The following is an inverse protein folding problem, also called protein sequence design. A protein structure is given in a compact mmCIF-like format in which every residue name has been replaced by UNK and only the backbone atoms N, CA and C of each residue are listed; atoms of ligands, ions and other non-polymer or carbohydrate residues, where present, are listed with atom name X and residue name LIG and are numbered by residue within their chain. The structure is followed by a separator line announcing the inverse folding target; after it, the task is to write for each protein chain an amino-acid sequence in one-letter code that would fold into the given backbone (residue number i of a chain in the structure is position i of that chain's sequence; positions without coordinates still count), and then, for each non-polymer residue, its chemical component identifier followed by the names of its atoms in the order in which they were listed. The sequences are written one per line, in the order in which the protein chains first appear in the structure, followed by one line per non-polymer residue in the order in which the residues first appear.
data_IF_370673991964
#
_entry.id   IF_370673991964
#
_cell.length_a   1.000
_cell.length_b   1.000
_cell.length_c   1.000
_cell.angle_alpha   90.00
_cell.angle_beta   90.00
_cell.angle_gamma   90.00
#
_symmetry.space_group_name_H-M   'P 1'
#
loop_
_entity.id
_entity.type
_entity.pdbx_description
1 polymer ?
#
# COMPACT_ATOMS: atom_id res chain seq x y z
N UNK A 1 -19.90 -2.75 14.37
CA UNK A 1 -19.43 -0.97 14.38
C UNK A 1 -18.52 -0.55 13.04
N UNK A 2 -18.59 -0.34 12.37
CA UNK A 2 -17.85 -0.06 10.87
C UNK A 2 -17.19 1.21 11.14
N UNK A 3 -15.83 1.01 11.52
CA UNK A 3 -14.93 2.08 11.57
C UNK A 3 -14.75 2.46 10.47
N UNK A 4 -15.26 3.63 9.84
CA UNK A 4 -15.00 4.18 8.36
C UNK A 4 -13.86 4.78 8.55
N UNK A 5 -12.94 3.89 7.71
CA UNK A 5 -11.46 3.97 7.50
C UNK A 5 -11.11 5.64 7.47
N UNK A 6 -10.76 6.47 8.43
CA UNK A 6 -10.17 7.82 8.53
C UNK A 6 -9.81 8.37 6.87
N UNK A 7 -11.10 8.86 6.45
CA UNK A 7 -10.51 9.32 4.72
C UNK A 7 -9.89 10.88 5.97
N UNK A 8 -8.28 11.10 6.20
CA UNK A 8 -7.78 11.95 6.40
C UNK A 8 -7.40 12.77 5.05
N UNK A 9 -8.13 13.98 4.93
CA UNK A 9 -8.26 15.60 4.32
C UNK A 9 -6.77 14.72 3.41
N UNK A 10 -6.93 14.90 1.88
CA UNK A 10 -6.17 14.78 1.23
C UNK A 10 -5.42 16.12 1.32
N UNK A 11 -4.62 16.45 1.82
CA UNK A 11 -3.75 17.47 2.00
C UNK A 11 -3.10 18.19 0.61
N UNK A 12 -4.21 18.98 -0.62
CA UNK A 12 -4.06 19.43 -1.50
C UNK A 12 -3.11 19.91 -1.83
N UNK A 13 -2.08 20.47 -0.91
CA UNK A 13 -0.83 20.92 -1.08
C UNK A 13 0.03 20.46 -2.15
N UNK A 14 0.46 21.01 -3.02
CA UNK A 14 1.59 20.42 -4.12
C UNK A 14 2.45 19.70 -3.49
N UNK A 15 3.32 18.42 -3.60
CA UNK A 15 4.03 17.84 -2.95
C UNK A 15 5.27 18.48 -3.25
N UNK A 16 6.13 18.70 -1.98
CA UNK A 16 7.09 19.65 -2.30
C UNK A 16 8.21 19.11 -3.11
N UNK A 17 9.23 19.40 -4.04
CA UNK A 17 9.95 18.78 -4.86
C UNK A 17 11.36 18.01 -3.79
N UNK A 18 11.28 16.89 -3.99
CA UNK A 18 12.59 16.64 -3.20
C UNK A 18 12.35 16.30 -1.84
N UNK A 19 10.97 15.84 -1.62
CA UNK A 19 10.54 15.51 -0.56
C UNK A 19 9.61 13.73 -0.95
N UNK A 20 10.05 13.04 0.53
CA UNK A 20 9.43 11.48 0.33
C UNK A 20 8.00 11.41 -0.01
N UNK A 21 7.43 12.44 0.16
CA UNK A 21 5.96 12.19 -0.46
C UNK A 21 5.97 12.63 -2.11
N UNK A 22 6.73 13.41 -3.02
CA UNK A 22 7.22 13.55 -4.11
C UNK A 22 7.63 12.20 -4.41
N UNK A 23 8.75 11.78 -3.92
CA UNK A 23 9.09 10.53 -4.29
C UNK A 23 8.10 9.42 -4.76
N UNK A 24 7.71 9.30 -3.13
CA UNK A 24 6.28 7.81 -3.17
C UNK A 24 5.64 8.05 -3.91
N UNK A 25 4.81 9.38 -4.74
CA UNK A 25 4.23 9.86 -5.31
C UNK A 25 4.26 9.24 -7.08
N UNK A 26 5.95 9.75 -7.32
CA UNK A 26 6.09 9.20 -8.70
C UNK A 26 6.48 7.88 -8.91
N UNK A 27 6.86 7.29 -7.90
CA UNK A 27 7.53 5.51 -7.48
C UNK A 27 5.97 5.06 -7.75
N UNK A 28 4.85 5.36 -6.89
CA UNK A 28 3.30 4.63 -7.66
C UNK A 28 3.10 5.05 -8.91
N UNK A 29 2.94 6.27 -9.57
CA UNK A 29 2.82 6.76 -10.53
C UNK A 29 3.01 5.53 -11.90
N UNK A 30 4.78 5.65 -11.69
CA UNK A 30 5.43 4.88 -12.33
C UNK A 30 5.31 3.67 -12.64
N UNK A 31 4.69 2.97 -11.82
CA UNK A 31 4.17 0.99 -11.44
C UNK A 31 3.09 1.21 -11.80
N UNK A 32 2.12 2.24 -11.61
CA UNK A 32 0.66 2.30 -12.31
C UNK A 32 0.60 2.38 -13.59
N UNK A 33 1.47 3.59 -14.29
CA UNK A 33 1.72 3.01 -15.70
C UNK A 33 2.14 2.34 -16.21
N UNK A 34 3.41 1.08 -15.45
CA UNK A 34 3.51 -0.32 -16.06
C UNK A 34 2.70 -1.11 -15.66
N UNK A 35 1.59 -1.29 -14.86
CA UNK A 35 1.01 -2.86 -14.66
C UNK A 35 -0.20 -2.35 -15.42
N UNK A 36 -0.50 -1.07 -15.59
CA UNK A 36 -2.28 -0.83 -16.03
C UNK A 36 -2.54 -1.29 -17.57
N UNK A 37 -1.68 -2.09 -18.30
CA UNK A 37 -1.63 -2.67 -19.68
C UNK A 37 -1.77 -3.94 -19.24
N UNK A 38 -1.20 -4.50 -18.37
CA UNK A 38 -1.05 -5.87 -17.90
C UNK A 38 -2.24 -6.62 -17.12
N UNK A 39 -2.71 -5.59 -16.88
CA UNK A 39 -4.52 -5.18 -15.15
C UNK A 39 -5.80 -5.32 -16.84
N UNK A 40 -6.39 -6.68 -16.56
CA UNK A 40 -7.73 -7.11 -17.40
C UNK A 40 -8.79 -5.49 -17.05
N UNK A 41 -8.56 -5.31 -15.90
CA UNK A 41 -9.41 -4.11 -15.34
C UNK A 41 -9.30 -2.74 -15.13
N UNK A 42 -10.06 -1.97 -16.26
CA UNK A 42 -10.15 -0.74 -16.62
C UNK A 42 -9.65 0.29 -15.31
N UNK A 43 -9.75 -0.12 -14.27
CA UNK A 43 -9.55 1.31 -13.46
C UNK A 43 -9.22 0.23 -11.68
N UNK A 44 -7.48 -0.57 -11.94
CA UNK A 44 -7.31 -1.02 -10.76
C UNK A 44 -7.44 -0.24 -9.73
N UNK A 45 -7.78 -0.74 -8.84
CA UNK A 45 -7.21 -0.03 -6.81
C UNK A 45 -5.73 -0.76 -6.95
N UNK A 46 -4.64 -0.26 -6.93
CA UNK A 46 -2.71 -0.94 -7.11
C UNK A 46 -2.86 -0.47 -5.74
N UNK A 47 -3.37 0.61 -5.52
CA UNK A 47 -2.61 1.51 -3.69
C UNK A 47 -3.53 1.36 -2.90
N UNK A 48 -2.97 1.37 -1.36
CA UNK A 48 -3.59 1.49 -0.43
C UNK A 48 -3.62 2.91 -0.47
N UNK A 49 -4.47 3.53 0.14
CA UNK A 49 -4.43 5.51 0.78
C UNK A 49 -3.47 5.58 1.47
N UNK A 50 -2.54 6.74 0.89
CA UNK A 50 -1.10 7.19 1.67
C UNK A 50 -0.34 6.27 1.66
N UNK A 51 0.58 6.25 2.28
CA UNK A 51 1.95 5.77 2.74
C UNK A 51 2.28 5.76 4.56
N UNK A 52 3.05 4.95 5.05
CA UNK A 52 3.72 4.47 6.31
C UNK A 52 4.91 5.20 6.47
N UNK A 53 5.51 5.90 7.06
CA UNK A 53 6.57 6.60 7.16
C UNK A 53 6.92 6.71 8.71
N UNK A 54 8.62 6.07 9.23
CA UNK A 54 9.04 6.40 10.51
C UNK A 54 10.27 6.92 10.13
N UNK A 55 11.23 7.76 11.25
CA UNK A 55 12.53 8.15 11.21
C UNK A 55 13.51 6.89 12.67
N UNK A 56 13.88 6.19 12.03
CA UNK A 56 14.88 5.04 12.34
C UNK A 56 15.69 5.79 13.73
N UNK A 57 15.73 6.03 14.67
CA UNK A 57 16.73 6.53 15.74
C UNK A 57 17.63 5.83 16.16
N UNK A 58 17.51 4.53 16.36
CA UNK A 58 18.41 3.74 16.98
C UNK A 58 18.53 2.30 16.61
N UNK A 59 19.45 0.92 16.89
CA UNK A 59 19.54 -0.07 16.26
C UNK A 59 18.74 -0.96 16.27
N UNK A 60 18.20 -1.06 18.19
CA UNK A 60 16.94 -1.62 18.04
C UNK A 60 15.63 -1.68 17.57
N UNK A 61 15.46 -0.31 17.15
CA UNK A 61 13.94 0.00 16.40
C UNK A 61 14.43 -0.37 14.44
N UNK A 62 15.65 -0.32 14.13
CA UNK A 62 15.76 -1.08 12.89
C UNK A 62 16.04 -2.47 13.15
N UNK A 63 16.83 -2.88 13.93
CA UNK A 63 16.45 -4.45 14.13
C UNK A 63 15.00 -5.13 13.95
N UNK A 64 14.07 -4.16 14.81
CA UNK A 64 12.53 -4.63 14.94
C UNK A 64 11.42 -4.46 13.89
N UNK A 65 12.51 -3.31 12.79
CA UNK A 65 11.25 -3.12 11.17
C UNK A 65 11.81 -4.21 10.67
N UNK A 66 12.97 -4.64 10.39
CA UNK A 66 13.72 -5.69 9.80
C UNK A 66 12.86 -7.31 10.07
N UNK A 67 12.75 -7.54 10.55
CA UNK A 67 12.13 -8.38 11.92
C UNK A 67 10.42 -8.45 11.54
N UNK A 68 9.62 -7.27 11.31
CA UNK A 68 8.49 -7.20 10.90
C UNK A 68 8.68 -7.43 9.58
N UNK A 69 9.64 -7.09 8.95
CA UNK A 69 9.29 -7.13 7.13
C UNK A 69 9.36 -8.64 6.88
N UNK A 70 10.57 -8.96 7.46
CA UNK A 70 10.42 -10.62 7.72
C UNK A 70 9.47 -11.38 7.63
N UNK A 71 8.79 -11.24 9.01
CA UNK A 71 8.17 -11.75 9.06
C UNK A 71 6.45 -11.61 8.82
N UNK A 72 5.95 -10.40 8.36
CA UNK A 72 4.61 -9.89 7.75
C UNK A 72 4.39 -10.81 6.90
N UNK A 73 4.77 -11.22 5.48
CA UNK A 73 4.28 -12.31 4.91
C UNK A 73 3.86 -13.38 5.48
N UNK A 74 3.97 -14.20 6.01
CA UNK A 74 3.66 -15.14 7.30
C UNK A 74 2.76 -14.61 8.20
N UNK A 75 2.26 -13.71 8.39
CA UNK A 75 1.29 -12.83 9.13
C UNK A 75 0.37 -12.13 8.86
N UNK A 76 0.48 -12.13 7.06
CA UNK A 76 -0.54 -11.51 6.54
C UNK A 76 -2.25 -11.65 6.42
N UNK A 77 -2.39 -13.19 6.29
CA UNK A 77 -3.36 -13.77 6.89
C UNK A 77 -4.36 -13.18 8.02
N UNK A 78 -3.42 -13.15 9.21
CA UNK A 78 -4.20 -12.66 10.67
C UNK A 78 -4.36 -11.36 10.63
N UNK A 79 -3.75 -10.68 9.96
CA UNK A 79 -3.51 -9.01 9.69
C UNK A 79 -4.88 -8.06 9.38
N UNK A 80 -5.15 -7.88 10.54
CA UNK A 80 -6.73 -6.87 11.14
C UNK A 80 -6.99 -5.31 9.96
N UNK A 81 -5.66 -5.08 9.15
CA UNK A 81 -5.48 -4.12 7.96
C UNK A 81 -5.24 -4.43 7.04
N UNK A 82 -5.52 -6.03 6.99
CA UNK A 82 -5.20 -6.82 5.56
C UNK A 82 -6.94 -5.91 4.90
N UNK A 83 -6.87 -5.54 3.49
CA UNK A 83 -8.41 -4.85 3.01
C UNK A 83 -8.64 -6.36 2.91
N UNK A 84 -10.19 -6.54 3.47
CA UNK A 84 -11.21 -7.63 2.84
C UNK A 84 -11.48 -7.99 1.90
N UNK A 85 -10.95 -6.95 0.76
CA UNK A 85 -11.87 -6.79 -0.83
C UNK A 85 -10.38 -6.74 -1.17
N UNK A 86 -9.35 -7.83 -1.48
CA UNK A 86 -8.50 -8.59 -2.53
C UNK A 86 -8.93 -10.11 -3.08
N UNK A 87 -9.92 -10.49 -3.41
CA UNK A 87 -10.44 -11.68 -4.48
C UNK A 87 -11.11 -12.89 -3.18
N UNK A 88 -12.49 -12.29 -3.10
CA UNK A 88 -13.33 -13.37 -3.22
C UNK A 88 -14.22 -13.49 -4.86
N UNK A 89 -13.91 -12.37 -5.76
CA UNK A 89 -14.64 -12.78 -7.03
C UNK A 89 -13.11 -12.21 -8.52
N UNK A 90 -12.12 -12.26 -8.26
CA UNK A 90 -11.28 -12.31 -9.37
C UNK A 90 -10.49 -13.46 -9.54
N UNK A 91 -9.95 -14.25 -8.58
CA UNK A 91 -9.81 -16.17 -8.45
C UNK A 91 -10.61 -16.79 -8.69
N UNK A 92 -12.14 -16.62 -8.61
CA UNK A 92 -13.21 -18.11 -8.72
C UNK A 92 -13.21 -17.78 -10.36
N UNK A 93 -13.53 -16.99 -11.30
CA UNK A 93 -13.93 -16.62 -12.46
C UNK A 93 -12.69 -17.19 -13.94
N UNK A 94 -11.31 -17.49 -13.03
CA UNK A 94 -10.52 -18.50 -13.80
C UNK A 94 -10.74 -19.87 -13.98
N UNK A 95 -11.63 -20.33 -14.56
CA UNK A 95 -11.52 -21.71 -14.82
C UNK A 95 -10.80 -21.76 -16.03
N UNK A 96 -10.11 -22.21 -16.05
CA UNK A 96 -8.72 -22.66 -17.56
C UNK A 96 -9.53 -22.09 -19.09
#
# INVERSE_FOLDING_TARGET
MTRMASLAPLQKDKQKPKSLSSFVGGFKSSVTKTIKPICDHPNPVIWQRNYYEIIVKDEKQLNQIRQYIINNPQKWDEDPEKPDNLSTEIFTDLHF
#
